data_IF_863884647817
#
_entry.id   IF_863884647817
#
_cell.length_a   1.000
_cell.length_b   1.000
_cell.length_c   1.000
_cell.angle_alpha   90.00
_cell.angle_beta   90.00
_cell.angle_gamma   90.00
#
_symmetry.space_group_name_H-M   'P 1'
#
loop_
_entity.id
_entity.type
_entity.pdbx_description
1 polymer ?
#
# COMPACT_ATOMS: atom_id res chain seq x y z
N UNK A 1 -0.98 11.80 11.96
CA UNK A 1 0.40 10.77 11.19
C UNK A 1 -0.55 9.42 10.83
N UNK A 2 -0.21 8.89 9.66
CA UNK A 2 -0.72 7.59 9.37
C UNK A 2 -0.02 6.97 9.02
N UNK A 3 -0.26 5.43 8.68
CA UNK A 3 0.14 4.66 8.25
C UNK A 3 -0.72 3.47 7.22
N UNK A 4 -0.45 3.58 6.23
CA UNK A 4 -1.47 3.01 5.07
C UNK A 4 -0.54 1.59 4.46
N UNK A 5 -0.93 0.34 5.03
CA UNK A 5 -0.06 -0.71 4.23
C UNK A 5 -0.21 -0.94 3.20
N UNK A 6 -1.60 -0.25 2.24
CA UNK A 6 -1.21 -0.19 0.51
C UNK A 6 0.33 0.34 0.49
N UNK A 7 0.04 1.79 0.54
CA UNK A 7 1.60 2.37 0.02
C UNK A 7 2.63 1.61 0.31
N UNK A 8 2.77 1.37 1.57
CA UNK A 8 4.32 0.39 2.33
C UNK A 8 3.96 -1.17 1.28
N UNK A 9 2.95 -1.60 1.34
CA UNK A 9 3.04 -3.06 0.38
C UNK A 9 3.34 -2.79 -0.81
N UNK A 10 2.96 -1.64 -1.68
CA UNK A 10 3.48 -1.00 -3.28
C UNK A 10 4.65 -0.81 -3.71
N UNK A 11 5.32 -0.12 -2.74
CA UNK A 11 6.99 0.00 -2.76
C UNK A 11 7.66 -1.32 -2.23
N UNK A 12 7.66 -1.55 -1.16
CA UNK A 12 8.09 -2.81 -0.87
C UNK A 12 8.15 -4.20 -1.38
N UNK A 13 7.23 -4.29 -2.24
CA UNK A 13 6.85 -5.21 -3.62
C UNK A 13 6.64 -4.86 -4.66
N UNK A 14 7.29 -3.85 -4.99
CA UNK A 14 6.92 -2.92 -6.59
C UNK A 14 7.50 -3.67 -7.21
N UNK A 15 8.13 -5.07 -7.52
CA UNK A 15 8.73 -6.02 -8.07
C UNK A 15 7.95 -7.32 -8.45
N UNK A 16 6.88 -7.58 -6.93
CA UNK A 16 6.44 -8.95 -7.18
C UNK A 16 5.62 -8.86 -8.48
N UNK A 17 5.05 -9.99 -9.11
CA UNK A 17 3.67 -10.03 -10.21
C UNK A 17 2.57 -10.05 -9.74
N UNK A 18 1.64 -9.66 -9.95
CA UNK A 18 0.38 -9.58 -10.02
C UNK A 18 -0.27 -8.46 -8.88
N UNK A 19 -1.71 -8.52 -8.71
CA UNK A 19 -2.43 -6.98 -8.37
C UNK A 19 -1.64 -6.95 -6.57
N UNK A 20 -2.02 -5.76 -5.94
CA UNK A 20 -1.25 -5.00 -5.06
C UNK A 20 -2.81 -4.30 -4.32
N UNK A 21 -3.35 -5.51 -4.03
CA UNK A 21 -4.45 -5.28 -3.22
C UNK A 21 -4.10 -5.43 -1.65
N UNK A 22 -4.94 -5.30 -0.72
CA UNK A 22 -4.91 -5.72 0.80
C UNK A 22 -4.79 -7.23 0.67
N UNK A 23 -5.98 -8.11 0.14
CA UNK A 23 -6.02 -9.80 0.10
C UNK A 23 -4.91 -9.76 -0.48
N UNK A 24 -4.11 -9.31 -1.70
CA UNK A 24 -2.96 -10.29 -2.45
C UNK A 24 -1.23 -10.20 -1.17
N UNK A 25 -1.83 -8.74 -0.28
CA UNK A 25 -0.95 -9.14 0.95
C UNK A 25 -0.99 -10.22 2.14
N UNK A 26 -2.92 -10.20 2.72
CA UNK A 26 -2.73 -11.13 3.41
C UNK A 26 -2.93 -12.39 2.54
N UNK A 27 -2.24 -12.93 1.21
CA UNK A 27 -2.70 -14.36 0.85
C UNK A 27 -1.19 -14.26 0.59
N UNK A 28 -0.30 -13.43 0.43
CA UNK A 28 1.49 -13.08 0.54
C UNK A 28 2.09 -13.67 1.83
N UNK A 29 1.47 -13.08 3.02
CA UNK A 29 1.92 -13.27 4.31
C UNK A 29 0.99 -14.51 4.73
N UNK A 30 0.27 -15.43 4.31
CA UNK A 30 -0.51 -16.70 4.81
C UNK A 30 -1.32 -16.32 6.03
N UNK A 31 -2.12 -15.01 6.10
CA UNK A 31 -2.94 -14.28 6.88
C UNK A 31 -4.20 -14.99 7.29
N UNK A 32 -4.50 -14.87 8.19
CA UNK A 32 -6.25 -16.16 8.38
C UNK A 32 -6.91 -14.69 8.91
N UNK A 33 -7.61 -13.99 8.10
CA UNK A 33 -8.58 -13.19 8.29
C UNK A 33 -10.36 -13.22 8.41
N UNK A 34 -11.07 -13.27 9.30
CA UNK A 34 -12.34 -14.09 9.62
C UNK A 34 -13.11 -13.40 8.49
N UNK A 35 -13.93 -13.41 7.90
CA UNK A 35 -14.46 -13.11 6.51
C UNK A 35 -16.17 -12.86 7.41
N UNK A 36 -16.22 -11.97 8.15
CA UNK A 36 -17.01 -11.23 9.44
C UNK A 36 -17.32 -10.20 9.38
N UNK A 37 -17.93 -8.72 8.52
CA UNK A 37 -18.26 -7.69 7.60
C UNK A 37 -17.55 -7.13 7.69
N UNK A 38 -17.68 -6.73 6.24
CA UNK A 38 -16.16 -6.58 5.55
C UNK A 38 -15.14 -5.61 5.77
N UNK A 39 -15.41 -4.44 6.62
CA UNK A 39 -15.24 -3.10 6.73
C UNK A 39 -14.31 -3.33 8.54
N UNK A 40 -14.82 -4.32 9.64
CA UNK A 40 -13.75 -4.86 10.71
C UNK A 40 -12.43 -5.65 10.14
N UNK A 41 -13.09 -6.49 9.11
CA UNK A 41 -12.21 -7.70 9.09
C UNK A 41 -10.59 -6.68 7.92
N UNK A 42 -11.21 -5.99 7.19
CA UNK A 42 -10.36 -4.88 6.24
C UNK A 42 -9.78 -4.61 7.13
N UNK A 43 -9.99 -3.86 8.44
CA UNK A 43 -9.21 -3.00 9.26
C UNK A 43 -8.02 -3.87 9.92
N UNK A 44 -8.72 -4.79 10.50
CA UNK A 44 -7.82 -5.69 11.00
C UNK A 44 -7.11 -6.16 10.11
N UNK A 45 -7.19 -6.72 9.02
CA UNK A 45 -5.97 -7.52 8.01
C UNK A 45 -5.10 -6.47 7.28
N UNK A 46 -5.66 -4.96 7.86
CA UNK A 46 -4.40 -3.68 7.32
C UNK A 46 -3.72 -3.73 8.72
N UNK A 47 -3.95 -4.04 9.78
CA UNK A 47 -3.19 -4.22 11.23
C UNK A 47 -2.08 -5.52 10.66
N UNK A 48 -3.01 -6.00 10.61
CA UNK A 48 -1.49 -7.45 10.69
C UNK A 48 -0.84 -7.21 9.46
N UNK A 49 -1.03 -6.96 8.28
CA UNK A 49 -0.19 -6.55 6.53
C UNK A 49 1.05 -5.60 7.33
N UNK A 50 0.26 -4.89 7.79
CA UNK A 50 1.41 -3.49 7.78
C UNK A 50 2.65 -3.93 9.64
N UNK A 51 2.14 -4.85 10.33
CA UNK A 51 3.48 -5.94 11.02
C UNK A 51 4.16 -6.40 9.99
N UNK A 52 3.59 -7.45 9.48
CA UNK A 52 4.16 -8.28 8.27
C UNK A 52 5.21 -7.66 7.07
N UNK A 53 4.73 -6.05 6.65
CA UNK A 53 5.76 -4.93 5.86
C UNK A 53 6.45 -4.23 7.21
N UNK A 54 5.87 -3.93 8.31
CA UNK A 54 7.32 -3.55 8.60
C UNK A 54 8.86 -4.08 9.31
N UNK A 55 8.27 -5.74 9.29
CA UNK A 55 9.41 -7.09 9.44
C UNK A 55 9.95 -7.20 7.63
N UNK A 56 9.41 -7.10 6.75
CA UNK A 56 9.90 -7.76 5.52
C UNK A 56 10.42 -6.14 5.15
N UNK A 57 10.51 -4.69 5.33
CA UNK A 57 11.19 -3.47 5.26
C UNK A 57 12.15 -2.93 6.50
N UNK A 58 12.41 -3.84 7.66
CA UNK A 58 13.01 -3.92 8.67
C UNK A 58 12.81 -2.01 9.30
N UNK A 59 11.50 -1.84 8.91
CA UNK A 59 11.15 -0.20 9.33
C UNK A 59 10.83 0.00 10.74
N UNK A 60 11.04 -0.92 11.76
CA UNK A 60 10.42 -0.96 13.12
C UNK A 60 11.44 0.23 13.74
N UNK A 61 12.34 1.20 13.47
CA UNK A 61 12.80 2.08 14.02
C UNK A 61 13.32 3.01 13.20
N UNK A 62 12.46 2.92 12.32
CA UNK A 62 12.10 4.02 11.35
C UNK A 62 10.84 5.40 11.95
N UNK A 63 11.18 6.63 12.42
CA UNK A 63 10.55 7.39 13.15
C UNK A 63 9.49 7.53 12.53
N UNK A 64 8.35 7.74 12.89
CA UNK A 64 6.58 7.90 12.19
C UNK A 64 6.49 9.39 11.19
N UNK A 65 7.53 10.27 11.98
CA UNK A 65 7.58 11.29 10.98
C UNK A 65 8.16 10.91 9.67
N UNK A 66 9.32 10.18 9.69
CA UNK A 66 10.06 10.05 8.34
C UNK A 66 9.27 8.80 7.58
N UNK A 67 8.33 7.99 8.39
CA UNK A 67 7.49 6.95 7.78
C UNK A 67 6.53 7.80 6.63
N UNK A 68 6.06 8.76 7.05
CA UNK A 68 4.75 9.58 6.75
C UNK A 68 5.67 10.54 5.52
N UNK A 69 6.69 10.97 5.46
CA UNK A 69 7.41 11.44 4.42
C UNK A 69 8.00 10.27 3.11
N UNK A 70 8.49 9.24 3.96
CA UNK A 70 8.46 7.92 2.94
C UNK A 70 7.44 7.44 1.86
N UNK A 71 5.75 7.75 2.47
CA UNK A 71 4.86 6.84 1.95
C UNK A 71 4.31 8.05 0.65
N UNK A 72 4.43 9.67 1.45
CA UNK A 72 4.10 10.62 0.80
C UNK A 72 4.99 10.22 -0.60
N UNK A 73 6.43 10.22 -0.46
CA UNK A 73 7.29 10.11 -1.86
C UNK A 73 6.61 8.65 -2.51
N UNK A 74 6.87 7.54 -1.98
CA UNK A 74 6.05 5.95 -2.65
C UNK A 74 5.07 6.41 -3.32
N UNK A 75 3.67 6.77 -2.26
CA UNK A 75 2.70 7.25 -3.27
C UNK A 75 2.98 7.88 -4.30
N UNK A 76 3.44 8.97 -4.36
CA UNK A 76 3.57 9.74 -5.24
C UNK A 76 4.36 9.45 -7.16
N UNK A 77 5.61 8.71 -6.42
CA UNK A 77 5.92 7.49 -7.47
C UNK A 77 5.25 6.77 -7.78
N UNK A 78 4.54 6.08 -7.06
CA UNK A 78 3.67 4.80 -7.62
C UNK A 78 2.61 5.74 -8.30
N UNK A 79 2.09 6.50 -8.23
CA UNK A 79 0.50 7.90 -9.10
C UNK A 79 1.23 8.23 -10.24
N UNK A 80 2.17 8.49 -10.06
CA UNK A 80 3.28 9.03 -11.67
C UNK A 80 3.41 7.91 -12.59
N UNK A 81 3.94 6.82 -12.20
CA UNK A 81 3.81 6.05 -13.13
C UNK A 81 2.80 4.90 -13.56
N UNK A 82 1.88 5.15 -12.64
CA UNK A 82 0.45 4.53 -12.62
C UNK A 82 0.02 5.32 -14.21
N UNK A 83 -0.03 6.65 -13.84
CA UNK A 83 -0.87 7.90 -14.83
C UNK A 83 0.07 7.47 -16.54
N UNK A 84 1.30 7.48 -16.12
CA UNK A 84 1.65 6.98 -17.52
C UNK A 84 1.32 6.15 -17.83
N UNK A 85 1.40 4.66 -17.42
CA UNK A 85 1.27 3.77 -17.82
C UNK A 85 -0.73 3.37 -18.31
N UNK A 86 -1.67 4.50 -17.69
CA UNK A 86 -2.62 4.31 -17.99
C UNK A 86 -3.36 5.36 -18.96
N UNK A 87 -2.00 6.40 -19.20
CA UNK A 87 -2.24 7.38 -20.09
C UNK A 87 -2.06 6.37 -21.88
N UNK A 88 -0.97 5.83 -22.02
CA UNK A 88 -0.43 5.28 -23.15
C UNK A 88 -1.51 3.93 -23.17
N UNK A 89 -2.28 3.60 -22.67
CA UNK A 89 -3.70 3.06 -22.95
C UNK A 89 -4.82 3.73 -23.19
N UNK A 90 -4.66 4.81 -23.43
CA UNK A 90 -6.14 5.74 -23.52
C UNK A 90 -6.70 5.69 -22.40
N UNK A 91 -6.71 5.25 -20.99
CA UNK A 91 -6.96 5.29 -20.19
C UNK A 91 -7.54 6.90 -19.40
N UNK A 92 -8.33 7.17 -18.52
CA UNK A 92 -8.02 9.03 -17.85
C UNK A 92 -7.53 8.35 -16.31
N UNK A 93 -6.82 9.39 -16.32
CA UNK A 93 -5.85 9.90 -15.45
C UNK A 93 -6.82 11.05 -14.80
N UNK A 94 -7.40 11.30 -14.22
CA UNK A 94 -7.80 12.32 -13.88
C UNK A 94 -8.42 12.38 -12.54
N UNK A 95 -8.91 11.01 -12.21
CA UNK A 95 -9.00 10.66 -10.71
C UNK A 95 -7.86 10.09 -9.98
N UNK A 96 -6.78 10.01 -10.45
CA UNK A 96 -5.54 9.73 -10.10
C UNK A 96 -4.52 11.15 -9.04
N UNK A 97 -4.28 10.91 -7.53
CA UNK A 97 -4.20 11.75 -7.01
C UNK A 97 -3.04 11.45 -7.00
N UNK A 98 -1.74 12.60 -7.39
CA UNK A 98 -0.16 12.67 -6.67
C UNK A 98 -0.42 12.63 -5.28
N UNK A 99 -1.19 13.31 -4.36
CA UNK A 99 -1.31 13.41 -2.95
C UNK A 99 -2.06 12.64 -2.19
N UNK A 100 -1.03 12.41 -1.16
CA UNK A 100 -1.48 11.18 -0.11
C UNK A 100 -0.78 11.97 1.08
N UNK A 101 -1.40 11.75 2.50
CA UNK A 101 -2.64 11.49 2.72
C UNK A 101 -4.01 12.50 2.00
N UNK A 102 -5.42 12.16 1.71
CA UNK A 102 -6.14 12.79 1.00
C UNK A 102 -6.86 13.25 2.30
#
# INVERSE_FOLDING_TARGET
>A
MVLDPLVVWRELERYRPGKKRLQDAVDRFGLQVEAAHEAVADAKAAVEVMFKLVELGSLANVELASMMELQHDWHKAWAENFREWLADRGGDISGISLSWPV
#
